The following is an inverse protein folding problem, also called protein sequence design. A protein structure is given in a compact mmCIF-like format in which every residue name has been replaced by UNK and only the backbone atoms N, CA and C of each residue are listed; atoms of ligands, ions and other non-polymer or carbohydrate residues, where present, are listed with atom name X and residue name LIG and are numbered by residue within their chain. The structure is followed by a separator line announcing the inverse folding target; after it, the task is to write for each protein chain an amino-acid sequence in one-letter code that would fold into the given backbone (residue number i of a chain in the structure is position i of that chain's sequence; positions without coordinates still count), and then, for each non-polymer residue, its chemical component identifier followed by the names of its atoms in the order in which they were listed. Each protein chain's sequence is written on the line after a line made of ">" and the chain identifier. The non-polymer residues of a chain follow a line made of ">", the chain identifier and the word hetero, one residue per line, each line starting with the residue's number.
data_IF_661413881209
#
_entry.id   IF_661413881209
#
_cell.length_a   1.000
_cell.length_b   1.000
_cell.length_c   1.000
_cell.angle_alpha   90.00
_cell.angle_beta   90.00
_cell.angle_gamma   90.00
#
_symmetry.space_group_name_H-M   'P 1'
#
loop_
_entity.id
_entity.type
_entity.pdbx_description
1 polymer ?
#
# COMPACT_ATOMS: atom_id res chain seq x y z
N UNK A 1 3.43 46.00 -4.56
CA UNK A 1 2.85 45.24 -5.47
C UNK A 1 3.68 44.49 -5.71
N UNK A 2 5.28 44.38 -5.11
CA UNK A 2 5.89 43.45 -6.28
C UNK A 2 5.85 41.66 -4.55
N UNK A 3 5.91 42.24 -3.29
CA UNK A 3 5.85 40.83 -2.87
C UNK A 3 4.51 40.39 -2.62
N UNK A 4 3.22 40.70 -3.28
CA UNK A 4 1.69 40.12 -3.38
C UNK A 4 2.04 39.37 -4.57
N UNK A 5 2.52 39.82 -5.59
CA UNK A 5 2.61 38.98 -6.89
C UNK A 5 3.48 37.67 -7.00
N UNK A 6 4.85 37.89 -6.04
CA UNK A 6 5.76 36.43 -5.78
C UNK A 6 4.77 35.41 -4.94
N UNK A 7 4.45 36.13 -3.25
CA UNK A 7 3.28 35.23 -3.10
C UNK A 7 2.66 34.51 -3.66
N UNK A 8 1.64 35.26 -5.11
CA UNK A 8 0.55 34.20 -5.15
C UNK A 8 1.10 33.24 -6.08
N UNK A 9 2.52 33.53 -7.32
CA UNK A 9 3.31 32.80 -7.89
C UNK A 9 4.04 31.52 -7.02
N UNK A 10 4.79 31.82 -6.38
CA UNK A 10 4.82 30.83 -5.57
C UNK A 10 4.26 29.65 -4.50
N UNK A 11 3.09 30.56 -4.45
CA UNK A 11 2.06 29.05 -3.88
C UNK A 11 1.10 28.76 -5.17
N UNK A 12 0.67 28.98 -6.21
CA UNK A 12 0.09 28.05 -7.18
C UNK A 12 1.11 27.03 -7.47
N UNK A 13 2.78 27.82 -7.81
CA UNK A 13 3.42 26.54 -8.53
C UNK A 13 3.03 25.31 -7.12
N UNK A 14 3.79 25.67 -5.90
CA UNK A 14 3.45 24.55 -4.69
C UNK A 14 2.14 24.02 -4.78
N UNK A 15 1.28 24.25 -4.87
CA UNK A 15 -0.29 23.88 -5.10
C UNK A 15 -0.62 22.85 -6.21
N UNK A 16 0.37 23.69 -7.50
CA UNK A 16 0.10 22.58 -8.66
C UNK A 16 0.70 21.48 -8.65
N UNK A 17 2.04 21.20 -8.04
CA UNK A 17 3.11 20.09 -7.58
C UNK A 17 2.44 19.14 -6.69
N UNK A 18 1.94 20.16 -5.48
CA UNK A 18 0.87 19.13 -4.93
C UNK A 18 0.05 17.92 -5.21
N UNK A 19 -0.72 19.05 -6.55
CA UNK A 19 -1.73 18.24 -6.94
C UNK A 19 -1.20 17.21 -8.03
N UNK A 20 -0.60 17.28 -8.84
CA UNK A 20 0.77 16.80 -9.68
C UNK A 20 0.94 15.19 -8.70
N UNK A 21 1.34 15.47 -7.73
CA UNK A 21 1.73 14.57 -6.51
C UNK A 21 0.76 13.82 -6.09
N UNK A 22 -0.61 14.32 -5.92
CA UNK A 22 -2.13 13.64 -5.74
C UNK A 22 -2.57 12.69 -6.86
N UNK A 23 -2.31 13.33 -7.74
CA UNK A 23 -2.90 12.78 -9.32
C UNK A 23 -2.13 11.20 -9.60
N UNK A 24 -0.64 11.82 -9.49
CA UNK A 24 0.16 10.47 -10.00
C UNK A 24 -0.05 9.35 -9.03
N UNK A 25 -0.07 9.52 -7.50
CA UNK A 25 -0.60 8.83 -6.43
C UNK A 25 -1.70 7.92 -6.60
N UNK A 26 -2.78 8.52 -7.46
CA UNK A 26 -4.14 8.17 -7.55
C UNK A 26 -4.12 6.79 -8.81
N UNK A 27 -3.14 7.35 -9.46
CA UNK A 27 -3.07 6.53 -11.30
C UNK A 27 -2.37 5.56 -10.68
N UNK A 28 -0.94 5.56 -9.62
CA UNK A 28 -0.75 4.63 -8.88
C UNK A 28 -1.66 3.70 -8.64
N UNK A 29 -2.95 3.63 -7.52
CA UNK A 29 -3.59 3.70 -7.07
C UNK A 29 -4.49 2.45 -8.02
N UNK A 30 -5.26 3.30 -9.03
CA UNK A 30 -5.91 2.23 -10.37
C UNK A 30 -4.70 1.49 -11.04
N UNK A 31 -4.07 1.30 -11.32
CA UNK A 31 -2.96 0.35 -11.76
C UNK A 31 -2.64 0.02 -11.23
N UNK A 32 -2.49 -0.05 -9.95
CA UNK A 32 -1.88 -1.45 -9.12
C UNK A 32 -3.49 -2.06 -8.94
N UNK A 33 -4.24 -1.83 -8.49
CA UNK A 33 -5.87 -2.35 -8.36
C UNK A 33 -6.18 -3.02 -9.89
N UNK A 34 -5.92 -2.47 -11.17
CA UNK A 34 -6.44 -2.79 -12.31
C UNK A 34 -5.22 -4.39 -12.31
N UNK A 35 -4.45 -3.95 -12.29
CA UNK A 35 -3.37 -5.26 -12.74
C UNK A 35 -3.96 -6.78 -11.37
N UNK A 36 -3.99 -5.94 -10.39
CA UNK A 36 -4.28 -7.35 -9.39
C UNK A 36 -5.31 -8.22 -9.83
N UNK A 37 -6.64 -7.24 -10.20
CA UNK A 37 -8.16 -7.61 -10.71
C UNK A 37 -7.83 -7.87 -12.16
N UNK A 38 -7.42 -7.81 -13.02
CA UNK A 38 -7.05 -8.04 -14.42
C UNK A 38 -5.93 -9.22 -14.68
N UNK A 39 -4.82 -9.34 -14.04
CA UNK A 39 -3.81 -9.98 -14.47
C UNK A 39 -3.59 -11.25 -13.38
N UNK A 40 -3.34 -10.76 -12.03
CA UNK A 40 -2.65 -11.60 -10.97
C UNK A 40 -4.11 -11.95 -9.70
N UNK A 41 -5.04 -12.02 -9.86
CA UNK A 41 -5.94 -12.21 -9.09
C UNK A 41 -6.31 -13.81 -9.11
N UNK A 42 -6.18 -14.36 -9.89
CA UNK A 42 -6.48 -16.30 -10.28
C UNK A 42 -5.14 -16.52 -9.90
N UNK A 43 -3.88 -15.94 -9.89
CA UNK A 43 -2.87 -16.96 -9.41
C UNK A 43 -2.23 -16.27 -8.04
N UNK A 44 -2.70 -15.47 -7.51
CA UNK A 44 -2.46 -14.65 -6.38
C UNK A 44 -3.67 -15.61 -5.41
N UNK A 45 -4.87 -15.74 -5.50
CA UNK A 45 -5.89 -16.41 -5.00
C UNK A 45 -5.52 -17.62 -4.21
N UNK A 46 -4.67 -18.79 -5.43
CA UNK A 46 -4.04 -20.07 -4.76
C UNK A 46 -2.94 -19.87 -4.12
N UNK A 47 -2.10 -18.83 -4.38
CA UNK A 47 -0.88 -18.87 -3.32
C UNK A 47 -0.85 -17.66 -2.35
N UNK A 48 -1.26 -18.18 -1.05
CA UNK A 48 -1.29 -17.12 -0.03
C UNK A 48 -0.08 -16.30 0.10
N UNK A 49 1.14 -16.82 0.61
CA UNK A 49 2.29 -16.27 0.51
C UNK A 49 2.50 -15.06 -0.67
N UNK A 50 2.26 -15.61 -1.98
CA UNK A 50 3.06 -14.55 -2.79
C UNK A 50 1.60 -13.48 -3.18
N UNK A 51 0.47 -13.60 -2.49
CA UNK A 51 -0.37 -12.39 -2.31
C UNK A 51 -0.12 -11.49 -1.08
N UNK A 52 0.26 -12.16 -0.30
CA UNK A 52 0.47 -11.57 0.75
C UNK A 52 1.88 -10.61 0.55
N UNK A 53 3.07 -11.15 -0.14
CA UNK A 53 4.33 -10.21 -0.46
C UNK A 53 3.77 -9.08 -1.16
N UNK A 54 2.85 -9.34 -2.39
CA UNK A 54 2.52 -8.52 -3.45
C UNK A 54 1.95 -7.29 -2.93
N UNK A 55 1.03 -7.87 -1.78
CA UNK A 55 0.12 -6.31 -0.94
C UNK A 55 1.09 -5.75 -0.04
N UNK A 56 2.02 -6.21 0.32
CA UNK A 56 3.06 -5.74 1.12
C UNK A 56 4.04 -4.59 0.22
N UNK A 57 4.39 -5.06 -0.49
CA UNK A 57 5.29 -4.51 -1.93
C UNK A 57 4.45 -3.23 -2.35
N UNK A 58 3.39 -3.18 -2.59
CA UNK A 58 2.22 -1.90 -2.93
C UNK A 58 2.08 -1.26 -1.71
N UNK A 59 2.25 -1.86 -0.76
CA UNK A 59 1.44 -1.22 0.64
C UNK A 59 2.26 -0.02 1.11
N UNK A 60 3.67 -0.86 1.25
CA UNK A 60 4.44 0.02 1.26
C UNK A 60 5.08 1.14 0.90
N UNK A 61 5.31 0.67 -0.75
CA UNK A 61 5.56 1.97 -2.14
C UNK A 61 4.41 3.06 -1.62
N UNK A 62 3.18 2.66 -1.80
CA UNK A 62 2.01 3.57 -1.55
C UNK A 62 2.69 4.59 -0.09
N UNK A 63 2.40 3.94 0.68
CA UNK A 63 2.83 4.64 2.11
C UNK A 63 3.83 5.85 2.17
N UNK A 64 5.07 4.74 1.57
CA UNK A 64 6.06 6.29 1.41
C UNK A 64 5.77 7.65 0.51
N UNK A 65 5.07 6.91 -0.86
CA UNK A 65 4.63 7.75 -1.58
C UNK A 65 3.29 9.18 -0.64
N UNK A 66 2.64 8.93 0.23
CA UNK A 66 1.98 9.60 0.97
C UNK A 66 2.69 10.09 1.92
N UNK A 67 3.23 9.54 2.27
CA UNK A 67 4.50 10.36 3.34
C UNK A 67 5.70 11.41 2.77
N UNK A 68 5.97 10.98 1.14
CA UNK A 68 6.35 12.31 0.37
C UNK A 68 5.26 13.22 0.09
N UNK A 69 4.38 12.87 -0.10
CA UNK A 69 3.28 14.12 -0.70
C UNK A 69 3.04 15.07 0.83
N UNK A 70 3.18 14.04 2.19
CA UNK A 70 3.14 15.35 3.11
C UNK A 70 4.21 16.00 3.50
N UNK A 71 5.18 15.13 3.48
CA UNK A 71 6.90 15.85 4.15
C UNK A 71 7.44 16.76 2.49
N UNK A 72 7.15 16.84 1.64
CA UNK A 72 8.05 17.21 0.33
C UNK A 72 6.95 18.22 -0.07
N UNK A 73 5.77 18.15 -0.60
CA UNK A 73 4.84 18.63 -1.29
C UNK A 73 3.61 19.19 -0.92
N UNK A 74 3.31 19.39 0.54
CA UNK A 74 2.63 20.00 1.37
C UNK A 74 2.60 21.03 1.11
N UNK A 75 1.68 22.20 0.23
CA UNK A 75 1.80 23.71 0.17
C UNK A 75 2.13 24.35 1.65
N UNK A 76 2.97 25.35 1.72
CA UNK A 76 3.46 26.46 2.63
C UNK A 76 3.13 27.41 2.58
N UNK A 77 2.31 28.16 3.16
CA UNK A 77 1.65 29.53 2.78
C UNK A 77 3.27 30.15 3.89
N UNK A 78 3.42 31.03 2.67
CA UNK A 78 4.87 32.04 3.23
C UNK A 78 3.97 33.17 4.15
N UNK A 79 4.84 33.65 5.19
CA UNK A 79 4.63 34.47 6.30
C UNK A 79 4.39 35.98 5.78
N UNK A 80 3.55 36.72 5.82
CA UNK A 80 2.22 37.56 5.74
C UNK A 80 1.88 37.78 4.52
N UNK A 81 1.62 36.23 3.96
CA UNK A 81 0.58 36.19 2.62
C UNK A 81 -0.72 35.80 3.24
N UNK A 82 -1.37 35.81 2.01
CA UNK A 82 -3.14 35.18 2.06
C UNK A 82 -2.64 34.10 1.19
N UNK A 83 -2.89 33.05 1.66
CA UNK A 83 -2.81 31.72 0.93
C UNK A 83 -4.55 31.16 1.28
N UNK A 84 -5.43 30.42 -0.58
CA UNK A 84 -6.57 29.46 -0.04
C UNK A 84 -5.79 28.40 0.08
N UNK A 85 -7.19 27.31 0.23
CA UNK A 85 -7.10 26.49 0.43
C UNK A 85 -6.57 25.09 -0.66
N UNK A 86 -5.42 24.21 -0.56
CA UNK A 86 -5.40 23.28 -1.68
C UNK A 86 -6.46 22.47 -2.17
N UNK A 87 -6.82 21.94 -3.75
CA UNK A 87 -7.75 22.00 -3.49
C UNK A 87 -7.87 19.98 -3.22
N UNK A 88 -6.77 19.26 -3.19
CA UNK A 88 -6.72 17.79 -2.83
C UNK A 88 -6.19 17.69 -1.18
N UNK A 89 -6.27 18.80 -0.67
CA UNK A 89 -5.70 18.54 0.67
C UNK A 89 -6.21 17.44 1.49
N UNK A 90 -7.94 16.99 1.47
CA UNK A 90 -7.74 15.61 2.33
C UNK A 90 -7.11 14.13 1.37
N UNK A 91 -6.92 14.48 0.24
CA UNK A 91 -6.53 13.23 -0.30
C UNK A 91 -5.10 12.51 0.29
N UNK A 92 -3.97 13.01 0.68
CA UNK A 92 -3.30 12.29 1.10
C UNK A 92 -3.79 11.29 2.93
N UNK A 93 -4.50 12.08 3.36
CA UNK A 93 -5.34 10.93 4.77
C UNK A 93 -5.90 10.16 3.91
N UNK A 94 -7.29 10.11 2.80
CA UNK A 94 -7.26 9.08 1.85
C UNK A 94 -6.67 7.84 1.62
N UNK A 95 -5.60 8.33 0.75
CA UNK A 95 -4.47 7.56 0.64
C UNK A 95 -3.70 7.02 1.71
N UNK A 96 -3.21 7.62 2.51
CA UNK A 96 -2.97 6.62 3.85
C UNK A 96 -4.29 5.33 4.40
N UNK A 97 -4.89 5.40 4.00
CA UNK A 97 -6.23 4.81 4.62
C UNK A 97 -5.97 3.40 3.48
N UNK A 98 -6.13 3.86 2.42
CA UNK A 98 -5.62 2.98 1.42
C UNK A 98 -4.43 2.22 1.44
N UNK A 99 -3.35 2.74 1.95
CA UNK A 99 -2.29 2.34 2.17
C UNK A 99 -1.97 1.05 3.31
N UNK A 100 -2.65 1.78 4.45
CA UNK A 100 -3.00 0.54 5.57
C UNK A 100 -3.83 -0.56 5.25
N UNK A 101 -4.54 -0.31 4.71
CA UNK A 101 -5.94 -1.40 4.08
C UNK A 101 -4.95 -2.26 3.40
N UNK A 102 -3.67 -2.41 2.38
CA UNK A 102 -2.92 -2.87 1.62
C UNK A 102 -2.17 -3.33 2.92
N UNK A 103 -1.32 -3.01 3.60
CA UNK A 103 -0.57 -3.33 4.69
C UNK A 103 -1.40 -4.38 5.28
N UNK A 104 -2.41 -3.95 6.05
CA UNK A 104 -3.33 -4.97 7.00
C UNK A 104 -3.45 -6.43 5.79
N UNK A 105 -4.14 -5.87 4.75
CA UNK A 105 -4.63 -7.59 3.91
C UNK A 105 -3.22 -8.39 3.80
N UNK A 106 -1.97 -7.83 3.77
CA UNK A 106 -0.99 -8.37 3.50
C UNK A 106 -0.56 -9.65 4.71
N UNK A 107 -0.47 -8.75 5.79
CA UNK A 107 -0.78 -9.72 7.22
C UNK A 107 -1.84 -10.31 7.16
N UNK A 108 -2.79 -10.80 6.99
CA UNK A 108 -3.83 -11.51 7.25
C UNK A 108 -3.45 -12.69 6.07
N UNK A 109 -2.72 -12.32 5.33
CA UNK A 109 -2.48 -13.56 4.22
C UNK A 109 -1.12 -13.97 4.28
N UNK A 110 0.06 -13.47 5.16
CA UNK A 110 0.58 -14.27 6.30
C UNK A 110 0.34 -15.07 6.78
N UNK A 111 -0.61 -14.38 7.72
CA UNK A 111 -0.76 -15.44 8.90
C UNK A 111 -1.71 -16.56 8.28
N UNK A 112 -2.19 -16.71 7.12
CA UNK A 112 -3.05 -17.82 6.38
C UNK A 112 -1.79 -18.62 5.94
N UNK A 113 -1.17 -18.10 5.45
CA UNK A 113 0.14 -18.60 4.86
C UNK A 113 0.38 -19.81 5.64
N UNK A 114 0.99 -19.46 6.91
CA UNK A 114 1.58 -20.04 7.74
C UNK A 114 0.53 -20.76 8.35
N UNK A 115 -0.75 -20.75 8.52
CA UNK A 115 -1.35 -21.83 9.10
C UNK A 115 -1.44 -22.69 7.99
N UNK A 116 -1.57 -22.63 6.62
CA UNK A 116 -1.67 -23.42 5.60
C UNK A 116 -0.31 -24.53 5.45
N UNK A 117 0.63 -23.58 6.33
CA UNK A 117 2.01 -24.78 6.18
C UNK A 117 2.27 -25.81 7.30
N UNK A 118 2.09 -24.86 8.42
CA UNK A 118 1.69 -25.70 9.70
C UNK A 118 0.55 -26.94 9.62
N UNK A 119 -0.42 -26.89 8.61
CA UNK A 119 -1.26 -27.51 9.00
C UNK A 119 -1.00 -29.13 7.80
N UNK A 120 0.19 -28.73 6.54
CA UNK A 120 0.91 -29.68 6.02
C UNK A 120 1.62 -30.22 6.55
N UNK A 121 2.38 -29.71 7.51
CA UNK A 121 4.02 -30.30 7.90
C UNK A 121 3.19 -31.40 9.60
N UNK A 122 1.74 -31.30 9.90
CA UNK A 122 1.04 -32.38 10.39
C UNK A 122 0.57 -33.37 9.64
N UNK A 123 0.37 -33.25 8.54
CA UNK A 123 -0.09 -34.37 7.46
C UNK A 123 1.19 -35.32 6.93
N UNK A 124 2.16 -34.74 6.81
CA UNK A 124 3.63 -35.26 6.52
C UNK A 124 4.12 -35.36 7.81
N UNK A 125 4.07 -36.42 9.05
CA UNK A 125 4.42 -36.63 10.18
C UNK A 125 5.15 -37.83 9.59
N UNK A 126 5.76 -38.20 10.62
CA UNK A 126 6.70 -39.35 10.48
C UNK A 126 6.20 -40.95 10.35
N UNK A 127 6.23 -41.38 8.86
CA UNK A 127 5.72 -42.71 7.88
C UNK A 127 6.03 -43.79 9.35
N UNK A 128 7.28 -43.18 9.83
CA UNK A 128 8.34 -44.67 11.03
C UNK A 128 7.18 -44.65 11.70
N UNK A 129 5.56 -44.39 12.41
CA UNK A 129 5.01 -45.19 13.57
C UNK A 129 4.18 -46.17 13.01
N UNK A 130 3.71 -46.11 11.29
CA UNK A 130 2.40 -47.29 10.67
C UNK A 130 2.75 -48.17 10.65
N UNK A 131 4.49 -48.89 11.07
CA UNK A 131 4.90 -50.88 10.70
C UNK A 131 5.16 -51.22 11.74
N UNK A 132 5.13 -50.55 12.99
CA UNK A 132 5.81 -51.09 14.30
C UNK A 132 4.81 -52.02 14.97
N UNK A 133 3.42 -52.20 14.52
CA UNK A 133 2.00 -52.97 15.23
C UNK A 133 1.66 -54.04 14.40
N UNK A 134 2.21 -54.63 13.18
CA UNK A 134 1.76 -55.36 12.25
C UNK A 134 2.98 -56.93 12.17
N UNK A 135 3.79 -56.75 12.77
CA UNK A 135 4.75 -57.83 13.49
C UNK A 135 4.60 -58.46 14.95
N UNK A 136 3.79 -58.45 15.92
CA UNK A 136 3.66 -59.41 16.97
C UNK A 136 1.99 -59.63 17.31
N UNK A 137 1.61 -60.62 16.59
CA UNK A 137 0.37 -61.25 16.94
C UNK A 137 0.61 -62.59 16.41
#
# INVERSE_FOLDING_TARGET
>A
MSQSLSCSADWSMQVDNYNFACIASFAFTAIATSLYICCLKSRLDGAPQLAAQFFTVIGTVKFILVLTIFAVFFPQCADGCTCGTPPLLLYPFFASFVAVRWLFRARQLYALANRVASENEDKDGPIFDRVSTVELA
#
